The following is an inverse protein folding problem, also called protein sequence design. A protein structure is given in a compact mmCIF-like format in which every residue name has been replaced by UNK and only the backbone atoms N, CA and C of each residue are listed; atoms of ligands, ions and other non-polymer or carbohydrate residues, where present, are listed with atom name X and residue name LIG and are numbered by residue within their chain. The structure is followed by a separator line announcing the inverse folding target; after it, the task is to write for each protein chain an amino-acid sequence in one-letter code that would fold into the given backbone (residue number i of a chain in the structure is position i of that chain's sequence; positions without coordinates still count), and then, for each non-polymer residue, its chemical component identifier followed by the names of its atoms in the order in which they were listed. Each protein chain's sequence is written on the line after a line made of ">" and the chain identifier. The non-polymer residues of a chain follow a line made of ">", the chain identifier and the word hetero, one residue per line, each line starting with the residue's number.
data_IF_725773545800
#
_entry.id   IF_725773545800
#
_cell.length_a   1.000
_cell.length_b   1.000
_cell.length_c   1.000
_cell.angle_alpha   90.00
_cell.angle_beta   90.00
_cell.angle_gamma   90.00
#
_symmetry.space_group_name_H-M   'P 1'
#
loop_
_entity.id
_entity.type
_entity.pdbx_description
1 polymer ?
#
# COMPACT_ATOMS: atom_id res chain seq x y z
N UNK A 1 -8.30 26.12 -25.05
CA UNK A 1 -7.95 24.72 -23.89
C UNK A 1 -7.13 24.74 -23.21
N UNK A 2 -6.79 25.38 -21.95
CA UNK A 2 -5.73 25.61 -21.29
C UNK A 2 -6.37 24.37 -19.88
N UNK A 3 -5.43 23.40 -20.17
CA UNK A 3 -5.71 22.60 -19.43
C UNK A 3 -4.55 22.92 -18.10
N UNK A 4 -5.30 22.55 -16.92
CA UNK A 4 -5.35 22.80 -15.58
C UNK A 4 -3.62 22.50 -15.17
N UNK A 5 -2.54 23.38 -15.45
CA UNK A 5 -1.13 23.58 -14.99
C UNK A 5 -0.76 23.07 -14.20
N UNK A 6 -1.25 22.93 -12.55
CA UNK A 6 -0.93 22.31 -11.85
C UNK A 6 -1.05 21.68 -10.89
N UNK A 7 -1.85 20.34 -12.07
CA UNK A 7 -1.86 19.13 -11.89
C UNK A 7 -0.54 18.17 -12.08
N UNK A 8 -0.15 17.18 -11.18
CA UNK A 8 0.95 16.25 -11.46
C UNK A 8 0.69 15.71 -12.81
N UNK A 9 1.87 15.21 -13.38
CA UNK A 9 1.65 14.47 -14.49
C UNK A 9 1.11 13.29 -14.99
N UNK A 10 0.93 12.46 -14.08
CA UNK A 10 0.52 11.36 -13.77
C UNK A 10 -1.06 11.50 -13.58
N UNK A 11 -1.67 12.69 -13.32
CA UNK A 11 -2.99 12.53 -12.75
C UNK A 11 -3.68 13.78 -13.98
N UNK A 12 -3.14 14.03 -15.09
CA UNK A 12 -3.54 14.81 -16.47
C UNK A 12 -3.62 12.64 -16.89
N UNK A 13 -2.52 12.32 -16.84
CA UNK A 13 -2.40 10.68 -17.50
C UNK A 13 -4.28 10.23 -17.21
N UNK A 14 -4.24 10.09 -15.85
CA UNK A 14 -5.37 9.43 -15.67
C UNK A 14 -6.58 10.36 -16.18
N UNK A 15 -6.56 11.36 -16.40
CA UNK A 15 -7.91 12.22 -16.95
C UNK A 15 -8.22 12.04 -18.27
N UNK A 16 -6.75 12.00 -18.63
CA UNK A 16 -6.99 11.55 -20.73
C UNK A 16 -7.20 10.26 -20.50
N UNK A 17 -6.77 9.42 -19.91
CA UNK A 17 -7.45 7.90 -19.82
C UNK A 17 -8.85 7.90 -19.70
N UNK A 18 -9.51 8.12 -18.74
CA UNK A 18 -10.79 9.02 -18.54
C UNK A 18 -11.66 9.12 -19.56
N UNK A 19 -10.85 9.80 -20.48
CA UNK A 19 -11.78 11.41 -21.65
C UNK A 19 -11.62 10.26 -22.96
N UNK A 20 -10.22 9.90 -23.21
CA UNK A 20 -10.29 9.25 -24.32
C UNK A 20 -8.94 8.10 -24.56
N UNK A 21 -8.72 7.71 -23.27
CA UNK A 21 -7.77 6.31 -23.40
C UNK A 21 -6.78 6.68 -23.62
N UNK A 22 -6.07 5.35 -23.98
CA UNK A 22 -4.18 5.62 -24.12
C UNK A 22 -3.32 6.83 -24.84
N UNK A 23 -4.48 6.64 -26.60
CA UNK A 23 -4.68 7.51 -27.37
C UNK A 23 -3.83 8.83 -26.55
N UNK A 24 -4.87 9.46 -25.99
CA UNK A 24 -5.18 10.33 -25.61
C UNK A 24 -3.71 11.13 -24.19
N UNK A 25 -3.30 9.61 -23.74
CA UNK A 25 -2.48 9.88 -22.82
C UNK A 25 -1.15 9.77 -23.61
N UNK A 26 -1.04 9.25 -24.33
CA UNK A 26 0.02 9.64 -25.48
C UNK A 26 0.23 10.71 -25.93
N UNK A 27 -0.92 11.55 -26.54
CA UNK A 27 -0.58 13.08 -27.05
C UNK A 27 -0.39 13.80 -25.45
N UNK A 28 -0.74 13.51 -24.49
CA UNK A 28 -0.57 14.49 -23.23
C UNK A 28 1.33 14.43 -22.85
N UNK A 29 1.27 13.07 -22.73
CA UNK A 29 3.13 12.53 -22.65
C UNK A 29 3.98 13.40 -23.50
N UNK A 30 3.46 12.80 -24.95
CA UNK A 30 4.91 14.06 -26.56
C UNK A 30 4.42 15.26 -26.20
N UNK A 31 3.11 16.29 -26.17
CA UNK A 31 3.37 17.76 -25.49
C UNK A 31 4.22 18.03 -24.24
N UNK A 32 4.20 17.21 -23.20
CA UNK A 32 5.01 17.44 -22.31
C UNK A 32 6.52 16.80 -22.10
N UNK A 33 7.00 16.04 -23.32
CA UNK A 33 8.24 15.17 -23.25
C UNK A 33 8.36 14.16 -22.19
N UNK A 34 7.23 13.50 -21.67
CA UNK A 34 7.39 13.08 -20.49
C UNK A 34 6.98 11.21 -20.63
N UNK A 35 7.21 11.14 -21.65
CA UNK A 35 7.59 9.31 -22.55
C UNK A 35 7.96 8.38 -21.71
N UNK A 36 9.46 8.05 -20.31
CA UNK A 36 9.47 7.39 -19.10
C UNK A 36 8.34 7.45 -18.16
N UNK A 37 8.01 8.45 -18.12
CA UNK A 37 6.63 8.44 -17.12
C UNK A 37 5.08 7.76 -16.83
N UNK A 38 4.78 8.34 -18.49
CA UNK A 38 3.69 7.99 -19.19
C UNK A 38 3.87 6.25 -19.12
N UNK A 39 4.92 5.81 -20.12
CA UNK A 39 5.22 4.19 -19.93
C UNK A 39 4.76 3.75 -18.78
N UNK A 40 5.57 4.06 -17.62
CA UNK A 40 5.40 3.98 -15.98
C UNK A 40 4.17 3.88 -15.62
N UNK A 41 2.82 5.09 -16.13
CA UNK A 41 1.30 4.79 -15.89
C UNK A 41 0.65 3.80 -16.65
N UNK A 42 0.73 3.90 -18.28
CA UNK A 42 0.28 2.49 -18.91
C UNK A 42 1.11 1.00 -18.26
N UNK A 43 1.82 0.72 -17.48
CA UNK A 43 2.33 -0.69 -17.27
C UNK A 43 1.42 -1.05 -15.96
N UNK A 44 1.20 0.44 -14.95
CA UNK A 44 0.42 0.44 -13.82
C UNK A 44 -1.16 -0.23 -14.14
N UNK A 45 -1.56 0.83 -14.86
CA UNK A 45 -2.90 0.46 -15.71
C UNK A 45 -3.23 -0.73 -15.88
N UNK A 46 -2.24 -1.22 -17.25
CA UNK A 46 -2.73 -2.50 -17.57
C UNK A 46 -2.15 -4.18 -17.03
N UNK A 47 -1.37 -3.73 -16.15
CA UNK A 47 -1.26 -5.07 -15.39
C UNK A 47 -2.08 -5.25 -14.11
N UNK A 48 -2.45 -6.12 -14.34
CA UNK A 48 -2.93 -6.53 -12.87
C UNK A 48 -2.46 -6.25 -11.58
N UNK A 49 -2.80 -5.82 -10.42
CA UNK A 49 -1.85 -5.13 -8.97
C UNK A 49 -1.40 -6.37 -8.62
N UNK A 50 -0.08 -6.05 -8.08
CA UNK A 50 0.44 -7.73 -7.83
C UNK A 50 0.72 -6.56 -6.15
N UNK A 51 0.01 -7.30 -5.06
CA UNK A 51 0.23 -7.07 -3.72
C UNK A 51 1.65 -7.49 -2.85
N UNK A 52 2.34 -6.25 -3.10
CA UNK A 52 3.51 -6.28 -2.50
C UNK A 52 3.28 -5.37 -0.55
N UNK A 53 3.99 -5.37 0.30
CA UNK A 53 3.69 -5.43 1.79
C UNK A 53 5.05 -4.63 2.25
N UNK A 54 5.00 -4.03 3.05
CA UNK A 54 6.09 -3.17 3.79
C UNK A 54 5.62 -2.54 5.05
N UNK A 55 6.02 -2.50 6.15
CA UNK A 55 5.93 -2.39 7.26
C UNK A 55 5.58 -1.17 7.72
N UNK A 56 4.17 -0.39 8.07
CA UNK A 56 3.59 0.56 8.83
C UNK A 56 4.82 1.37 8.89
N UNK A 57 5.91 1.28 10.03
CA UNK A 57 6.68 1.79 10.69
C UNK A 57 7.99 2.49 9.41
N UNK A 58 7.93 1.50 8.80
CA UNK A 58 8.97 1.95 7.30
C UNK A 58 8.33 2.16 6.20
N UNK A 59 7.00 2.75 6.40
CA UNK A 59 6.10 3.54 5.09
C UNK A 59 6.24 4.90 5.91
N UNK A 60 6.41 5.06 7.10
CA UNK A 60 6.39 6.55 8.06
C UNK A 60 7.58 7.13 7.93
N UNK A 61 8.46 6.31 8.22
CA UNK A 61 10.24 6.57 8.82
C UNK A 61 10.47 6.26 7.65
N UNK A 62 11.57 6.95 7.01
CA UNK A 62 12.16 5.81 6.26
C UNK A 62 13.88 6.17 6.58
N UNK A 63 14.41 4.99 4.94
CA UNK A 63 15.72 4.80 4.99
C UNK A 63 16.47 6.30 5.05
N UNK A 64 18.27 6.56 5.08
CA UNK A 64 18.73 7.49 3.65
C UNK A 64 18.39 7.29 2.58
N UNK A 65 18.32 8.46 1.92
CA UNK A 65 18.06 8.12 0.11
C UNK A 65 19.44 8.77 -0.12
N UNK A 66 20.36 8.74 0.35
CA UNK A 66 22.01 8.72 0.27
C UNK A 66 22.82 8.50 1.26
N UNK A 67 24.01 7.81 1.00
CA UNK A 67 24.79 7.43 1.79
C UNK A 67 25.11 8.80 3.15
N UNK A 68 25.17 8.44 4.18
CA UNK A 68 25.06 9.13 5.13
C UNK A 68 26.81 9.79 5.34
N UNK A 69 27.09 10.76 5.95
CA UNK A 69 28.75 11.27 5.94
C UNK A 69 29.09 10.13 7.16
N UNK A 70 28.32 9.81 7.73
CA UNK A 70 28.76 8.83 9.23
C UNK A 70 28.55 8.05 9.09
N UNK A 71 28.29 6.66 8.28
CA UNK A 71 26.88 5.50 8.31
C UNK A 71 27.04 4.56 9.03
N UNK A 72 28.28 4.86 9.86
CA UNK A 72 28.31 4.28 11.22
C UNK A 72 27.44 4.68 12.64
N UNK A 73 26.94 5.62 12.27
CA UNK A 73 25.96 6.32 13.37
C UNK A 73 24.54 5.32 13.34
N UNK A 74 24.03 5.02 14.87
CA UNK A 74 22.31 4.75 14.22
C UNK A 74 22.00 6.22 13.57
N UNK A 75 20.69 5.74 13.19
CA UNK A 75 19.40 6.26 12.91
C UNK A 75 18.24 6.28 13.69
N UNK A 76 17.78 7.51 14.47
CA UNK A 76 16.45 7.51 15.08
C UNK A 76 15.39 8.14 14.61
N UNK A 77 14.46 7.63 14.23
CA UNK A 77 13.20 8.12 13.31
C UNK A 77 12.08 8.44 14.93
N UNK A 78 11.57 9.47 14.63
CA UNK A 78 10.35 9.61 15.69
C UNK A 78 8.98 9.99 14.98
N UNK A 79 7.81 9.43 15.18
CA UNK A 79 6.23 9.85 14.60
C UNK A 79 5.54 9.97 15.38
N UNK A 80 5.35 10.75 15.69
CA UNK A 80 3.97 10.75 17.42
C UNK A 80 4.71 9.79 18.80
N UNK A 81 3.73 8.54 18.22
CA UNK A 81 4.02 7.50 19.47
C UNK A 81 4.45 6.80 19.04
N UNK A 82 5.14 6.43 18.02
CA UNK A 82 6.20 5.72 17.43
C UNK A 82 7.62 6.06 17.28
N UNK A 83 9.25 4.95 17.54
CA UNK A 83 10.37 4.95 17.13
C UNK A 83 10.76 4.13 16.37
N UNK A 84 11.86 4.46 15.09
CA UNK A 84 12.06 3.42 14.76
C UNK A 84 13.59 3.73 15.01
N UNK A 85 14.80 2.39 15.31
CA UNK A 85 16.24 3.06 15.32
C UNK A 85 16.48 1.85 14.61
N UNK A 86 17.72 2.26 13.64
CA UNK A 86 18.48 1.32 13.00
C UNK A 86 20.35 1.19 13.32
N UNK A 87 20.82 0.30 14.15
CA UNK A 87 21.74 0.48 14.79
C UNK A 87 22.60 -0.46 14.05
N UNK A 88 23.41 0.12 12.91
CA UNK A 88 24.88 -0.76 12.40
C UNK A 88 25.37 -1.80 13.38
N UNK A 89 25.41 -3.01 13.26
CA UNK A 89 26.32 -3.48 14.18
C UNK A 89 27.91 -3.87 13.43
N UNK A 90 28.85 -4.08 14.47
CA UNK A 90 30.07 -4.41 14.15
C UNK A 90 29.86 -5.85 13.70
N UNK A 91 30.59 -5.82 12.68
CA UNK A 91 30.43 -7.92 12.02
C UNK A 91 31.93 -7.83 12.03
N UNK A 92 32.85 -9.04 12.53
CA UNK A 92 33.84 -9.63 12.42
C UNK A 92 34.26 -10.08 10.95
N UNK A 93 34.74 -9.46 10.45
CA UNK A 93 35.77 -10.28 9.27
C UNK A 93 37.25 -10.20 9.11
N UNK A 94 37.64 -11.12 8.07
CA UNK A 94 39.11 -11.33 8.65
C UNK A 94 39.58 -10.84 7.05
N UNK A 95 40.70 -9.79 7.69
CA UNK A 95 41.63 -8.78 6.32
C UNK A 95 42.76 -9.02 7.01
N UNK A 96 43.57 -8.99 5.77
CA UNK A 96 45.22 -9.78 5.68
C UNK A 96 45.15 -10.49 6.68
N UNK A 97 44.59 -12.08 6.90
CA UNK A 97 44.74 -12.91 7.45
C UNK A 97 43.95 -12.67 9.42
N UNK A 98 43.78 -11.76 9.61
CA UNK A 98 43.43 -11.54 10.76
C UNK A 98 41.89 -10.87 10.69
N UNK A 99 41.20 -11.44 12.24
CA UNK A 99 40.08 -10.65 12.59
C UNK A 99 40.21 -9.43 12.87
N UNK A 100 39.15 -8.78 12.28
CA UNK A 100 38.98 -7.15 12.74
C UNK A 100 37.29 -6.96 13.00
N UNK A 101 36.81 -6.06 13.81
CA UNK A 101 35.48 -6.01 13.75
C UNK A 101 35.24 -4.44 12.70
N UNK A 102 34.41 -4.95 11.67
CA UNK A 102 34.09 -4.03 11.15
C UNK A 102 32.72 -3.63 10.59
N UNK A 103 31.98 -1.99 11.34
CA UNK A 103 30.40 -1.96 10.93
C UNK A 103 30.60 -1.57 9.04
N UNK A 104 29.57 -2.09 8.43
CA UNK A 104 29.02 -2.19 7.03
C UNK A 104 28.20 -0.48 7.46
N UNK A 105 28.05 0.06 8.18
CA UNK A 105 27.09 0.80 8.52
C UNK A 105 25.32 0.50 7.76
N UNK A 106 24.99 1.70 7.90
CA UNK A 106 23.35 1.77 8.24
C UNK A 106 22.63 1.60 6.33
N UNK A 107 21.97 1.02 6.33
CA UNK A 107 21.55 1.55 4.41
C UNK A 107 21.18 2.50 4.02
N UNK A 108 21.16 2.63 2.66
CA UNK A 108 20.94 4.03 2.14
C UNK A 108 20.14 3.47 0.66
N UNK A 109 19.68 4.42 -0.16
CA UNK A 109 19.19 4.65 -1.50
C UNK A 109 18.36 3.60 -1.46
N UNK A 110 17.86 3.30 -3.21
CA UNK A 110 16.58 2.35 -3.27
C UNK A 110 16.90 1.18 -3.18
N UNK A 111 18.19 0.61 -3.56
CA UNK A 111 18.25 -0.81 -3.20
C UNK A 111 17.52 -1.42 -2.31
N UNK A 112 18.14 -1.11 -0.94
CA UNK A 112 17.64 -1.72 0.69
C UNK A 112 16.25 -1.62 0.45
N UNK A 113 15.35 -0.60 -0.16
CA UNK A 113 13.90 -0.50 0.21
C UNK A 113 13.37 -1.32 -0.86
N UNK A 114 13.86 -1.83 -2.08
CA UNK A 114 13.10 -2.72 -3.34
C UNK A 114 13.63 -4.03 -2.34
N UNK A 115 14.96 -3.96 -1.62
CA UNK A 115 14.81 -5.56 -0.86
C UNK A 115 14.03 -5.70 0.05
N UNK A 116 14.00 -4.86 1.23
CA UNK A 116 12.92 -4.85 2.62
C UNK A 116 11.59 -5.13 1.98
N UNK A 117 11.13 -4.66 0.82
CA UNK A 117 9.56 -4.91 0.05
C UNK A 117 9.67 -5.98 -0.10
N UNK A 118 9.78 -6.45 -1.09
CA UNK A 118 10.20 -8.09 -1.42
C UNK A 118 10.37 -8.67 -0.24
N UNK A 119 11.62 -8.44 1.01
CA UNK A 119 11.36 -9.78 1.65
C UNK A 119 10.12 -9.65 3.05
N UNK A 120 10.11 -8.71 3.01
CA UNK A 120 8.47 -8.26 4.08
C UNK A 120 7.36 -9.06 3.18
N UNK A 121 7.06 -8.46 1.65
CA UNK A 121 6.02 -9.71 0.93
C UNK A 121 6.66 -10.94 0.89
N UNK A 122 7.35 -11.23 0.74
CA UNK A 122 7.76 -12.90 0.39
C UNK A 122 7.24 -13.58 1.92
N UNK A 123 7.46 -12.74 3.19
CA UNK A 123 7.14 -13.40 4.64
C UNK A 123 5.63 -13.33 4.32
N UNK A 124 5.22 -12.13 4.28
CA UNK A 124 3.49 -12.28 4.34
C UNK A 124 2.33 -12.96 3.63
N UNK A 125 3.04 -12.95 2.43
CA UNK A 125 2.65 -13.55 1.47
C UNK A 125 2.66 -15.38 1.18
N UNK A 126 3.67 -15.38 1.95
CA UNK A 126 3.91 -17.30 2.10
C UNK A 126 3.32 -17.80 3.41
N UNK A 127 3.09 -16.88 4.28
CA UNK A 127 2.80 -17.14 5.80
C UNK A 127 4.09 -17.38 6.34
N UNK A 128 5.08 -17.44 6.71
CA UNK A 128 6.50 -17.67 6.38
C UNK A 128 7.36 -16.77 7.15
N UNK A 129 8.33 -16.99 8.32
CA UNK A 129 9.52 -16.15 8.67
C UNK A 129 10.48 -16.68 7.78
N UNK A 130 10.76 -17.27 7.12
CA UNK A 130 11.81 -18.22 6.07
C UNK A 130 11.68 -17.82 4.99
N UNK A 131 12.00 -16.64 4.28
CA UNK A 131 12.22 -16.21 3.11
C UNK A 131 13.33 -16.32 2.15
N UNK A 132 12.63 -17.30 1.08
CA UNK A 132 13.67 -18.06 0.02
C UNK A 132 13.45 -16.75 -1.37
N UNK A 133 15.14 -16.15 -1.39
CA UNK A 133 15.55 -15.18 -2.21
C UNK A 133 15.84 -15.68 -4.01
N UNK A 134 15.58 -17.30 -4.28
CA UNK A 134 15.66 -17.90 -5.31
C UNK A 134 17.47 -18.34 -5.08
N UNK A 135 17.33 -19.46 -6.58
CA UNK A 135 18.91 -20.20 -7.03
C UNK A 135 19.85 -19.58 -6.57
N UNK A 136 19.78 -18.11 -7.53
CA UNK A 136 21.10 -17.47 -7.40
C UNK A 136 21.02 -16.13 -7.28
N UNK A 137 21.39 -14.85 -7.39
CA UNK A 137 21.67 -13.39 -6.82
C UNK A 137 20.65 -13.22 -8.02
N UNK A 138 21.26 -13.16 -9.29
CA UNK A 138 20.24 -12.86 -10.55
C UNK A 138 19.46 -12.84 -10.85
N UNK A 139 18.99 -14.31 -10.61
CA UNK A 139 17.10 -14.90 -10.61
C UNK A 139 16.33 -13.66 -9.49
N UNK A 140 17.20 -13.77 -8.44
CA UNK A 140 16.82 -12.65 -7.36
C UNK A 140 16.42 -10.99 -8.02
N UNK A 141 17.29 -10.90 -8.66
CA UNK A 141 17.96 -9.40 -9.02
C UNK A 141 16.42 -9.36 -10.48
N UNK A 142 16.41 -10.02 -10.69
CA UNK A 142 15.10 -9.97 -12.21
C UNK A 142 13.80 -10.55 -11.44
N UNK A 143 13.36 -10.74 -9.96
CA UNK A 143 12.27 -10.80 -9.18
C UNK A 143 12.07 -9.15 -9.22
N UNK A 144 13.05 -8.89 -8.76
CA UNK A 144 12.92 -7.24 -8.19
C UNK A 144 12.69 -6.49 -9.48
N UNK A 145 12.61 -7.18 -10.64
CA UNK A 145 12.41 -5.55 -11.81
C UNK A 145 13.94 -5.35 -12.41
N UNK A 146 15.38 -5.63 -11.91
CA UNK A 146 16.22 -5.79 -12.65
C UNK A 146 16.56 -6.35 -14.06
N UNK A 147 16.15 -5.84 -15.23
CA UNK A 147 16.43 -6.85 -16.17
C UNK A 147 17.93 -6.96 -16.49
N UNK A 148 18.65 -6.10 -16.49
CA UNK A 148 20.32 -6.04 -16.74
C UNK A 148 21.18 -6.04 -15.57
N UNK A 149 21.63 -7.49 -15.13
CA UNK A 149 22.80 -7.23 -14.09
C UNK A 149 24.20 -7.45 -14.46
N UNK A 150 24.95 -6.24 -13.58
CA UNK A 150 26.25 -6.41 -13.88
C UNK A 150 26.83 -6.54 -12.60
N UNK A 151 28.32 -7.38 -12.75
CA UNK A 151 29.06 -7.83 -11.61
C UNK A 151 30.56 -7.17 -11.52
N UNK A 152 30.69 -5.97 -12.30
CA UNK A 152 31.67 -4.93 -11.96
C UNK A 152 31.34 -3.87 -10.62
N UNK A 153 32.89 -3.27 -10.05
CA UNK A 153 32.47 -3.10 -8.93
C UNK A 153 31.13 -1.79 -8.61
N UNK A 154 31.08 -0.89 -10.14
CA UNK A 154 29.91 -0.60 -10.16
C UNK A 154 28.95 -1.12 -10.40
N UNK A 155 28.53 -2.29 -10.66
CA UNK A 155 27.61 -2.96 -10.76
C UNK A 155 26.62 -2.82 -9.92
N UNK A 156 25.41 -3.12 -10.81
CA UNK A 156 24.12 -3.29 -9.99
C UNK A 156 24.19 -4.49 -9.02
N UNK A 157 24.52 -5.47 -9.49
CA UNK A 157 24.41 -7.21 -8.15
C UNK A 157 25.58 -6.29 -7.25
N UNK A 158 26.71 -5.88 -7.32
CA UNK A 158 27.63 -5.68 -5.79
C UNK A 158 26.87 -4.43 -5.69
N UNK A 159 26.36 -3.41 -5.84
CA UNK A 159 25.44 -2.17 -5.17
C UNK A 159 24.27 -2.99 -3.97
N UNK A 160 23.70 -3.89 -4.90
CA UNK A 160 22.62 -4.48 -4.14
C UNK A 160 22.94 -5.30 -3.12
N UNK A 161 24.00 -5.73 -3.21
CA UNK A 161 24.65 -7.12 -2.53
C UNK A 161 25.00 -5.93 -0.78
N UNK A 162 25.62 -5.23 -1.38
CA UNK A 162 26.43 -4.05 0.03
C UNK A 162 25.06 -3.66 0.47
N UNK A 163 24.22 -3.36 -0.06
CA UNK A 163 23.02 -2.84 0.66
C UNK A 163 22.51 -3.18 1.61
N UNK A 164 22.14 -4.83 0.69
CA UNK A 164 21.59 -6.18 2.18
C UNK A 164 22.52 -6.48 3.13
N UNK A 165 24.05 -6.75 2.77
CA UNK A 165 24.69 -6.61 3.81
C UNK A 165 24.43 -5.37 4.96
N UNK A 166 24.45 -4.35 4.55
CA UNK A 166 23.69 -3.61 5.33
C UNK A 166 22.15 -3.75 6.09
N UNK A 167 21.59 -3.92 5.68
CA UNK A 167 20.19 -3.54 5.63
C UNK A 167 20.31 -5.28 6.96
N UNK A 168 20.98 -6.34 6.42
CA UNK A 168 21.28 -7.51 7.43
C UNK A 168 21.90 -7.79 8.42
N UNK A 169 23.48 -6.88 8.54
CA UNK A 169 23.73 -6.87 9.78
C UNK A 169 23.76 -5.30 10.32
N UNK A 170 22.75 -4.90 10.57
CA UNK A 170 21.63 -3.66 11.48
C UNK A 170 20.87 -4.16 12.08
N UNK A 171 20.67 -3.87 13.56
CA UNK A 171 20.13 -4.44 14.55
C UNK A 171 18.96 -2.87 14.37
N UNK A 172 17.67 -3.71 14.27
CA UNK A 172 16.42 -2.79 13.81
C UNK A 172 15.82 -3.23 15.44
N UNK A 173 15.35 -1.72 15.94
CA UNK A 173 14.13 -1.75 17.02
C UNK A 173 12.57 -0.60 16.72
N UNK A 174 11.67 -1.32 17.00
CA UNK A 174 10.48 -0.88 16.37
C UNK A 174 9.97 -0.61 18.05
N UNK A 175 9.62 0.54 18.25
CA UNK A 175 8.76 0.95 19.57
C UNK A 175 7.67 1.74 19.35
N UNK A 176 6.69 1.81 20.15
CA UNK A 176 5.19 2.10 19.95
C UNK A 176 4.44 2.43 21.29
N UNK A 177 4.09 3.67 22.17
CA UNK A 177 3.44 3.83 23.09
C UNK A 177 2.05 3.63 22.99
N UNK A 178 1.97 2.58 23.57
CA UNK A 178 0.09 2.04 23.92
C UNK A 178 -0.43 2.81 24.89
N UNK A 179 -1.51 3.43 24.52
CA UNK A 179 -2.02 4.53 25.52
C UNK A 179 -2.44 3.93 26.89
N UNK A 180 -2.70 2.50 27.05
CA UNK A 180 -2.98 1.89 28.18
C UNK A 180 -2.44 1.99 29.13
N UNK A 181 -2.65 1.99 30.57
CA UNK A 181 -1.96 2.58 31.52
C UNK A 181 -1.14 1.12 32.11
N UNK A 182 -0.04 0.72 32.65
CA UNK A 182 0.77 0.49 33.53
C UNK A 182 1.81 -0.36 33.13
N UNK A 183 1.83 -1.09 31.80
CA UNK A 183 3.17 -2.11 31.43
C UNK A 183 2.65 -2.53 29.63
N UNK A 184 4.07 -2.35 28.88
CA UNK A 184 3.54 -2.65 27.44
C UNK A 184 4.16 -1.41 26.79
N UNK A 185 5.07 -0.84 27.16
CA UNK A 185 6.13 -0.36 26.01
C UNK A 185 6.28 -1.81 24.85
N UNK A 186 5.69 -1.89 24.31
CA UNK A 186 5.97 -3.40 23.22
C UNK A 186 6.98 -3.11 22.01
N UNK A 187 8.94 -2.56 22.69
CA UNK A 187 9.65 -2.64 21.98
C UNK A 187 9.96 -3.92 21.18
N UNK A 188 9.86 -4.13 20.09
CA UNK A 188 10.51 -5.28 19.66
C UNK A 188 11.91 -5.45 19.36
N UNK A 189 12.59 -5.17 20.87
CA UNK A 189 14.36 -5.47 20.30
C UNK A 189 14.13 -6.62 20.05
N UNK A 190 15.58 -6.47 19.26
CA UNK A 190 15.95 -7.29 18.15
C UNK A 190 15.01 -7.81 17.40
N UNK A 191 14.93 -7.20 15.95
CA UNK A 191 14.36 -7.72 15.00
C UNK A 191 16.19 -7.98 14.20
N UNK A 192 16.67 -9.15 14.33
CA UNK A 192 17.25 -9.57 13.43
C UNK A 192 16.66 -10.19 12.32
N UNK A 193 16.75 -9.31 11.13
CA UNK A 193 15.99 -9.82 9.48
C UNK A 193 16.64 -11.59 9.64
N UNK A 194 18.36 -11.69 9.85
CA UNK A 194 18.60 -12.94 9.66
C UNK A 194 19.24 -13.50 10.91
N UNK A 195 19.25 -14.55 11.29
CA UNK A 195 20.05 -15.17 12.61
C UNK A 195 21.03 -15.91 11.83
N UNK A 196 21.28 -16.17 10.53
CA UNK A 196 22.20 -16.94 9.51
C UNK A 196 22.86 -15.52 9.06
N UNK A 197 23.06 -14.61 9.21
CA UNK A 197 24.12 -13.62 8.30
C UNK A 197 25.97 -13.81 8.54
N UNK A 198 26.47 -14.71 8.17
CA UNK A 198 27.65 -14.51 8.11
C UNK A 198 27.97 -13.84 6.64
N UNK A 199 28.45 -12.94 6.31
CA UNK A 199 28.69 -11.57 5.90
C UNK A 199 29.00 -12.63 4.12
N UNK A 200 27.85 -12.02 3.07
CA UNK A 200 28.23 -12.49 1.49
C UNK A 200 28.47 -13.90 1.23
N UNK A 201 28.47 -14.81 1.86
CA UNK A 201 29.08 -15.83 1.66
C UNK A 201 28.76 -16.90 2.76
N UNK A 202 27.86 -17.77 2.33
CA UNK A 202 28.06 -19.59 3.05
C UNK A 202 30.19 -19.37 2.91
N UNK A 203 30.45 -20.42 3.76
CA UNK A 203 31.81 -20.42 4.03
C UNK A 203 32.94 -20.76 2.92
N UNK A 204 32.69 -20.58 1.55
CA UNK A 204 33.19 -20.55 0.40
C UNK A 204 32.92 -19.50 -0.50
N UNK A 205 31.81 -18.66 -0.25
CA UNK A 205 31.65 -17.77 -1.58
C UNK A 205 29.75 -17.69 -1.58
N UNK A 206 29.37 -18.47 -1.04
CA UNK A 206 28.18 -18.76 -1.76
C UNK A 206 26.83 -17.79 -1.18
N UNK A 207 25.77 -17.24 -2.24
CA UNK A 207 25.11 -16.77 -2.27
C UNK A 207 23.88 -17.11 -1.05
N UNK A 208 23.48 -16.88 -0.10
CA UNK A 208 22.48 -16.92 0.97
C UNK A 208 20.80 -17.15 0.22
N UNK A 209 20.61 -18.43 -0.07
CA UNK A 209 19.22 -18.72 -0.38
C UNK A 209 17.84 -18.23 0.62
N UNK A 210 18.17 -18.01 1.63
CA UNK A 210 17.15 -17.90 2.45
C UNK A 210 17.32 -16.83 3.52
N UNK A 211 16.50 -16.01 4.20
CA UNK A 211 16.65 -15.24 5.08
C UNK A 211 15.54 -15.63 6.17
N UNK A 212 15.78 -15.62 7.57
CA UNK A 212 14.54 -16.09 8.67
C UNK A 212 14.38 -15.22 9.03
N UNK A 213 13.46 -14.34 8.97
CA UNK A 213 13.36 -13.50 10.68
C UNK A 213 13.20 -14.03 11.65
N UNK A 214 13.03 -13.09 12.72
CA UNK A 214 12.70 -13.25 14.54
C UNK A 214 11.16 -13.44 14.18
N UNK A 215 10.51 -14.68 14.89
CA UNK A 215 9.18 -14.59 15.45
C UNK A 215 8.63 -13.27 15.68
N UNK A 216 9.53 -12.77 16.87
CA UNK A 216 8.52 -11.23 17.20
C UNK A 216 8.44 -10.56 16.16
N UNK A 217 9.47 -10.43 15.70
CA UNK A 217 9.55 -8.99 13.92
C UNK A 217 8.34 -9.77 12.74
N UNK A 218 8.19 -10.80 12.42
CA UNK A 218 6.98 -11.67 11.71
C UNK A 218 6.04 -11.57 12.86
N UNK A 219 5.73 -11.74 13.72
CA UNK A 219 4.43 -11.77 13.61
C UNK A 219 3.65 -10.07 13.84
N UNK A 220 4.75 -8.94 14.74
CA UNK A 220 4.34 -7.53 14.15
C UNK A 220 4.27 -7.33 12.75
N UNK A 221 4.98 -7.76 11.56
CA UNK A 221 5.30 -7.72 10.85
C UNK A 221 3.67 -8.17 10.50
N UNK A 222 2.94 -9.31 10.47
CA UNK A 222 1.80 -9.56 9.63
C UNK A 222 0.36 -8.83 10.36
N UNK A 223 0.51 -8.11 11.56
CA UNK A 223 -0.41 -7.38 11.82
C UNK A 223 -0.82 -5.76 11.33
N UNK A 224 0.70 -5.81 11.02
CA UNK A 224 1.23 -4.18 10.41
C UNK A 224 1.27 -3.99 9.41
N UNK A 225 1.17 -4.82 8.29
CA UNK A 225 1.55 -5.43 6.68
C UNK A 225 1.02 -4.15 5.99
N UNK A 226 1.29 -3.02 5.32
CA UNK A 226 0.91 -2.18 4.26
C UNK A 226 0.84 -2.55 3.20
N UNK A 227 -0.06 -2.93 2.37
CA UNK A 227 -0.44 -3.26 1.09
C UNK A 227 0.06 -1.97 0.30
N UNK A 228 0.87 -2.87 -1.26
CA UNK A 228 1.28 -1.86 -2.09
C UNK A 228 1.08 -2.82 -3.33
N UNK A 229 1.74 -1.45 -4.88
CA UNK A 229 1.19 -2.15 -6.23
C UNK A 229 2.80 -2.76 -6.08
N UNK A 230 3.24 -3.67 -6.69
CA UNK A 230 4.78 -4.26 -6.78
C UNK A 230 4.78 -3.27 -8.03
N UNK A 231 3.73 -3.60 -9.14
CA UNK A 231 4.14 -3.29 -10.45
C UNK A 231 4.51 -1.74 -10.37
N UNK A 232 3.91 -0.68 -9.46
CA UNK A 232 4.24 0.95 -9.10
C UNK A 232 5.58 0.73 -8.69
N UNK A 233 5.84 -0.34 -7.55
CA UNK A 233 7.39 -0.13 -6.79
C UNK A 233 8.65 -0.73 -8.03
N UNK A 234 8.11 -1.60 -9.07
CA UNK A 234 8.94 -2.12 -9.98
C UNK A 234 9.16 -0.71 -11.18
N UNK A 235 8.24 0.33 -11.05
CA UNK A 235 8.24 1.37 -12.25
C UNK A 235 9.50 2.48 -11.32
N UNK A 236 9.43 2.59 -9.49
CA UNK A 236 10.08 3.47 -8.68
C UNK A 236 11.11 3.20 -8.10
N UNK A 237 11.69 2.00 -8.56
CA UNK A 237 13.39 1.40 -8.06
C UNK A 237 14.37 1.94 -8.31
N UNK A 238 14.53 2.80 -8.86
CA UNK A 238 15.40 3.83 -9.21
C UNK A 238 15.68 4.74 -8.37
N UNK A 239 14.64 5.48 -7.52
CA UNK A 239 14.56 7.03 -7.09
C UNK A 239 14.18 6.08 -5.83
N UNK A 240 14.74 6.52 -4.70
CA UNK A 240 14.97 6.17 -3.47
C UNK A 240 13.34 7.04 -2.83
N UNK A 241 13.61 8.39 -3.30
CA UNK A 241 12.60 9.07 -2.80
C UNK A 241 11.31 9.59 -3.18
N UNK A 242 10.93 8.48 -4.57
CA UNK A 242 9.77 8.31 -5.47
C UNK A 242 9.15 7.14 -4.11
N UNK A 243 10.03 5.70 -3.57
CA UNK A 243 9.69 4.52 -3.19
C UNK A 243 9.10 5.38 -1.83
N UNK A 244 9.42 6.20 -1.16
CA UNK A 244 9.58 6.64 0.08
C UNK A 244 7.98 7.54 0.13
N UNK A 245 8.31 8.48 -0.66
CA UNK A 245 6.30 9.76 -0.45
C UNK A 245 5.93 8.74 -1.29
N UNK A 246 5.60 7.59 -2.37
CA UNK A 246 4.97 6.40 -2.23
C UNK A 246 4.23 5.49 -1.46
N UNK A 247 5.28 4.81 -0.80
CA UNK A 247 4.87 3.71 0.25
C UNK A 247 4.16 5.19 1.69
N UNK A 248 4.80 6.33 1.75
CA UNK A 248 3.83 6.77 2.75
C UNK A 248 2.41 7.29 2.70
N UNK A 249 2.29 8.15 1.38
CA UNK A 249 1.22 7.78 0.56
C UNK A 249 0.40 6.69 0.51
N UNK A 250 0.90 5.80 -0.02
CA UNK A 250 -0.03 4.67 0.34
C UNK A 250 -0.56 4.08 1.95
N UNK A 251 0.14 4.27 2.91
CA UNK A 251 -0.09 4.09 3.76
C UNK A 251 -1.05 5.19 4.80
N UNK A 252 -0.85 6.61 4.44
CA UNK A 252 -1.52 7.91 5.23
C UNK A 252 -2.53 7.80 4.74
N UNK A 253 -3.12 7.87 3.03
CA UNK A 253 -4.19 8.32 2.15
C UNK A 253 -5.77 7.65 2.88
N UNK A 254 -5.36 6.18 2.60
CA UNK A 254 -6.56 5.44 3.15
C UNK A 254 -7.20 5.25 4.52
N UNK A 255 -6.23 5.98 5.12
CA UNK A 255 -6.53 6.32 6.83
C UNK A 255 -6.95 6.95 7.01
N UNK A 256 -7.69 8.64 5.77
CA UNK A 256 -7.80 10.00 6.20
C UNK A 256 -9.13 9.78 6.24
N UNK A 257 -9.98 10.32 7.05
CA UNK A 257 -11.77 10.32 7.16
C UNK A 257 -11.59 11.82 6.84
N UNK A 258 -12.80 12.70 6.41
CA UNK A 258 -13.80 13.14 6.08
C UNK A 258 -13.14 14.31 5.39
N UNK A 259 -12.54 15.33 5.41
CA UNK A 259 -12.45 16.90 4.37
C UNK A 259 -10.96 16.59 4.49
N UNK A 260 -10.08 15.83 4.54
CA UNK A 260 -8.50 15.56 4.80
C UNK A 260 -7.56 15.94 5.66
N UNK A 261 -6.38 15.71 5.41
CA UNK A 261 -5.52 16.10 6.75
C UNK A 261 -4.23 17.57 6.12
N UNK A 262 -4.30 17.89 7.46
CA UNK A 262 -2.81 19.36 6.75
C UNK A 262 -2.27 18.93 7.46
N UNK A 263 -0.37 18.78 6.83
CA UNK A 263 0.67 18.77 7.45
C UNK A 263 1.46 20.19 6.51
N UNK A 264 2.97 20.49 7.65
CA UNK A 264 3.83 21.24 7.32
C UNK A 264 4.43 20.50 6.23
N UNK A 265 5.79 21.12 5.62
CA UNK A 265 6.61 20.84 4.63
C UNK A 265 7.31 19.95 5.80
N UNK A 266 7.73 20.60 6.98
CA UNK A 266 8.54 20.28 8.06
C UNK A 266 8.49 18.63 8.42
N UNK A 267 7.14 18.75 8.95
CA UNK A 267 6.83 17.09 9.18
C UNK A 267 6.81 15.87 7.93
N UNK A 268 6.57 16.41 6.83
CA UNK A 268 6.61 15.46 5.77
C UNK A 268 8.51 15.47 5.46
N UNK A 269 9.09 16.22 5.59
CA UNK A 269 10.40 16.45 5.43
C UNK A 269 11.20 15.08 6.55
N UNK A 270 10.75 15.32 7.69
CA UNK A 270 11.47 14.36 9.17
C UNK A 270 10.67 12.80 8.50
N UNK A 271 9.44 12.62 8.14
CA UNK A 271 9.10 11.54 7.33
C UNK A 271 9.97 10.70 6.39
N UNK A 272 10.43 11.62 5.04
CA UNK A 272 11.15 11.32 3.89
C UNK A 272 12.31 11.53 4.73
N UNK A 273 12.99 11.35 5.65
CA UNK A 273 14.06 10.98 6.22
C UNK A 273 15.42 12.56 6.19
N UNK A 274 14.77 13.70 5.75
CA UNK A 274 15.56 14.57 6.00
C UNK A 274 15.70 15.82 7.03
N UNK A 275 16.89 16.32 7.48
CA UNK A 275 16.61 17.48 8.82
C UNK A 275 15.51 18.31 8.70
N UNK A 276 15.33 18.70 8.18
CA UNK A 276 14.50 20.14 7.58
C UNK A 276 13.58 20.56 6.42
N UNK A 277 12.86 20.64 6.32
CA UNK A 277 11.91 21.69 5.25
C UNK A 277 13.29 22.51 4.44
N UNK A 278 13.39 22.50 3.77
CA UNK A 278 14.33 23.06 2.51
C UNK A 278 13.64 23.46 1.20
N UNK A 279 14.13 24.49 0.27
CA UNK A 279 13.56 24.96 -0.75
C UNK A 279 13.75 23.82 -1.65
N UNK A 280 14.95 23.09 -2.03
CA UNK A 280 15.64 21.88 -2.50
C UNK A 280 14.66 20.91 -2.32
N UNK A 281 13.95 20.52 -0.96
CA UNK A 281 13.60 19.27 -0.95
C UNK A 281 11.92 19.20 -1.37
N UNK A 282 11.11 20.85 -1.04
CA UNK A 282 9.95 20.93 -1.62
C UNK A 282 10.10 20.93 -2.74
N UNK A 283 11.01 21.24 -3.84
CA UNK A 283 10.77 21.16 -5.42
C UNK A 283 11.56 19.94 -5.67
N UNK A 284 12.60 18.83 -5.25
CA UNK A 284 12.15 17.37 -5.52
C UNK A 284 11.30 16.83 -4.87
N UNK A 285 10.03 16.76 -3.90
CA UNK A 285 9.44 15.83 -3.45
C UNK A 285 8.28 16.36 -5.00
N UNK A 286 7.92 18.03 -4.81
CA UNK A 286 6.88 17.79 -6.40
C UNK A 286 6.99 17.53 -7.75
N UNK A 287 8.88 17.26 -8.04
CA UNK A 287 9.43 16.47 -9.29
C UNK A 287 8.92 15.03 -9.30
N UNK A 288 9.19 14.39 -7.75
CA UNK A 288 8.78 13.64 -7.65
C UNK A 288 6.98 12.82 -7.78
N UNK A 289 6.52 13.98 -7.31
CA UNK A 289 5.03 13.59 -7.43
C UNK A 289 4.21 13.47 -8.52
N UNK A 290 5.37 14.20 -9.96
CA UNK A 290 4.98 14.10 -11.31
C UNK A 290 4.91 12.64 -11.63
N UNK A 291 6.18 11.19 -10.74
CA UNK A 291 6.66 9.81 -11.35
C UNK A 291 4.92 9.51 -10.43
N UNK A 292 5.35 9.60 -8.96
CA UNK A 292 4.60 8.81 -8.18
C UNK A 292 2.91 9.51 -8.25
N UNK A 293 2.32 10.20 -9.27
CA UNK A 293 0.64 9.92 -9.25
C UNK A 293 1.11 9.63 -10.90
N UNK A 294 1.65 9.30 -11.55
CA UNK A 294 1.56 7.89 -12.43
C UNK A 294 1.49 6.55 -12.07
N UNK A 295 1.94 6.41 -11.03
CA UNK A 295 1.95 5.22 -10.64
C UNK A 295 0.98 4.71 -9.37
N UNK A 296 0.42 5.52 -8.92
CA UNK A 296 -0.82 6.10 -8.16
C UNK A 296 -1.63 7.16 -8.23
N UNK A 297 -2.41 6.56 -9.29
CA UNK A 297 -3.23 7.80 -9.91
C UNK A 297 -4.26 8.33 -8.84
N UNK A 298 -4.70 7.84 -8.28
CA UNK A 298 -5.52 7.60 -6.99
C UNK A 298 -5.04 8.65 -5.73
N UNK A 299 -3.86 8.89 -5.74
CA UNK A 299 -3.40 9.60 -4.97
C UNK A 299 -3.97 11.26 -4.62
N UNK A 300 -4.67 11.15 -3.99
CA UNK A 300 -4.93 13.10 -4.18
C UNK A 300 -4.48 13.58 -2.81
N UNK A 301 -3.37 14.55 -3.36
CA UNK A 301 -2.39 15.33 -2.47
C UNK A 301 -2.22 16.91 -3.16
N UNK A 302 -2.21 17.52 -2.18
CA UNK A 302 -2.16 18.83 -2.57
C UNK A 302 -0.61 19.37 -2.21
N UNK A 303 0.64 19.76 -2.98
CA UNK A 303 1.89 20.03 -3.35
C UNK A 303 2.16 21.82 -2.95
N UNK A 304 0.99 22.08 -4.01
CA UNK A 304 1.25 23.33 -4.47
C UNK A 304 1.79 24.47 -3.22
N UNK A 305 0.49 24.30 -2.73
CA UNK A 305 0.93 25.48 -1.07
C UNK A 305 2.10 25.78 -0.19
N UNK A 306 1.51 26.41 0.92
CA UNK A 306 2.94 26.54 1.89
C UNK A 306 2.41 25.32 2.34
N UNK A 307 1.78 24.96 3.06
CA UNK A 307 1.37 23.56 3.49
C UNK A 307 1.03 22.14 2.45
N UNK A 308 1.00 21.19 3.37
CA UNK A 308 0.87 20.00 2.53
C UNK A 308 -0.52 19.13 2.70
N UNK A 309 -1.44 19.52 1.98
CA UNK A 309 -2.93 19.02 2.00
C UNK A 309 -2.95 17.03 1.75
N UNK A 310 -3.21 15.89 2.27
CA UNK A 310 -4.10 14.73 1.70
C UNK A 310 -4.96 14.77 1.97
N UNK A 311 -5.58 14.02 0.95
CA UNK A 311 -7.23 13.94 0.87
C UNK A 311 -7.27 12.24 0.84
N UNK A 312 -8.30 11.88 1.19
CA UNK A 312 -8.67 10.44 1.41
C UNK A 312 -8.82 10.41 0.36
N UNK A 313 -8.05 8.98 0.00
CA UNK A 313 -7.82 8.51 -1.20
C UNK A 313 -7.33 6.47 -1.23
N UNK A 314 -8.49 5.75 -2.17
CA UNK A 314 -8.32 4.64 -2.15
C UNK A 314 -6.83 4.12 -1.75
N UNK A 315 -6.45 2.90 -1.41
CA UNK A 315 -5.14 2.05 -1.45
C UNK A 315 -4.89 1.70 -2.86
N UNK A 316 -3.41 1.80 -3.07
CA UNK A 316 -3.16 1.91 -4.86
C UNK A 316 -3.05 0.45 -4.98
N UNK A 317 -3.73 -0.46 -4.68
CA UNK A 317 -4.32 -1.69 -5.42
C UNK A 317 -5.65 -1.56 -6.19
N UNK A 318 -6.53 -0.22 -6.20
CA UNK A 318 -7.53 0.49 -6.45
C UNK A 318 -7.50 0.60 -8.38
N UNK A 319 -7.99 -0.68 -9.31
CA UNK A 319 -8.03 0.14 -10.41
C UNK A 319 -8.47 0.99 -11.03
N UNK A 320 -9.70 1.42 -10.98
CA UNK A 320 -10.83 2.39 -10.86
C UNK A 320 -10.06 3.95 -10.40
N UNK A 321 -10.20 4.89 -11.22
CA UNK A 321 -9.95 5.89 -11.08
C UNK A 321 -10.92 7.01 -10.60
N UNK A 322 -11.05 6.75 -9.24
CA UNK A 322 -11.91 7.14 -9.09
C UNK A 322 -12.04 8.53 -7.74
N UNK A 323 -10.53 8.82 -7.97
CA UNK A 323 -10.21 9.92 -7.12
C UNK A 323 -11.06 11.66 -7.84
N UNK A 324 -11.04 11.94 -6.36
CA UNK A 324 -12.02 13.16 -6.70
C UNK A 324 -11.55 14.31 -7.65
N UNK A 325 -10.35 14.69 -7.47
CA UNK A 325 -9.13 15.18 -8.33
C UNK A 325 -9.02 14.73 -9.85
N UNK A 326 -9.50 13.39 -10.36
CA UNK A 326 -9.74 12.75 -11.56
C UNK A 326 -11.11 12.96 -12.31
N UNK A 327 -11.87 13.68 -11.76
CA UNK A 327 -13.40 13.97 -13.03
C UNK A 327 -13.00 15.06 -13.27
N UNK A 328 -13.74 14.85 -14.84
CA UNK A 328 -13.57 15.95 -15.90
C UNK A 328 -14.46 16.64 -15.52
N UNK A 329 -13.56 17.75 -15.81
CA UNK A 329 -14.72 19.20 -15.79
C UNK A 329 -15.21 19.41 -17.25
N UNK A 330 -16.06 19.11 -17.54
CA UNK A 330 -17.21 19.27 -18.42
C UNK A 330 -17.77 18.17 -19.22
N UNK A 331 -18.02 16.92 -17.90
CA UNK A 331 -19.21 15.87 -18.18
C UNK A 331 -19.97 16.32 -17.27
N UNK A 332 -21.14 16.67 -17.74
CA UNK A 332 -22.43 17.05 -17.23
C UNK A 332 -22.89 15.37 -16.72
N UNK A 333 -23.19 15.87 -15.04
CA UNK A 333 -23.28 14.85 -14.51
C UNK A 333 -24.57 14.32 -15.92
N UNK A 334 -24.51 13.18 -16.16
CA UNK A 334 -25.61 12.23 -17.05
C UNK A 334 -26.85 13.56 -16.60
N UNK A 335 -27.19 14.39 -17.71
CA UNK A 335 -28.40 15.15 -17.79
C UNK A 335 -29.33 13.94 -17.82
N UNK A 336 -30.10 14.00 -16.36
CA UNK A 336 -31.42 13.24 -16.70
C UNK A 336 -32.15 14.11 -17.24
N UNK A 337 -32.35 12.94 -18.68
CA UNK A 337 -33.13 13.43 -19.54
C UNK A 337 -34.31 14.52 -19.44
N UNK A 338 -34.32 15.46 -20.53
CA UNK A 338 -35.13 16.50 -20.03
C UNK A 338 -37.09 15.61 -19.91
N UNK A 339 -37.50 16.02 -18.54
CA UNK A 339 -38.72 15.55 -18.21
C UNK A 339 -39.91 15.44 -19.43
N UNK A 340 -40.14 14.37 -20.24
CA UNK A 340 -41.48 14.88 -21.28
C UNK A 340 -42.37 15.23 -20.49
N UNK A 341 -43.10 16.17 -20.90
CA UNK A 341 -44.30 17.11 -20.64
C UNK A 341 -45.60 15.88 -20.72
N UNK A 342 -45.51 14.87 -20.36
CA UNK A 342 -46.58 13.83 -20.90
C UNK A 342 -46.73 13.28 -19.07
N UNK A 343 -47.82 12.87 -18.69
CA UNK A 343 -48.17 12.76 -17.55
C UNK A 343 -48.82 11.03 -17.70
N UNK A 344 -47.97 10.38 -17.62
CA UNK A 344 -48.30 8.47 -17.83
C UNK A 344 -48.27 8.02 -16.12
N UNK A 345 -49.19 7.86 -15.81
CA UNK A 345 -49.17 7.50 -14.41
C UNK A 345 -48.37 6.32 -13.81
N UNK A 346 -47.39 6.61 -13.51
CA UNK A 346 -46.37 6.02 -12.40
C UNK A 346 -46.36 6.24 -10.99
N UNK A 347 -47.02 5.70 -9.74
CA UNK A 347 -46.56 5.94 -8.84
C UNK A 347 -45.29 5.88 -8.46
N UNK A 348 -45.26 7.01 -8.13
CA UNK A 348 -44.35 7.27 -7.35
C UNK A 348 -44.03 6.81 -6.06
N UNK A 349 -43.39 5.96 -5.52
CA UNK A 349 -43.41 5.90 -4.06
C UNK A 349 -42.45 7.14 -3.61
N UNK A 350 -42.67 7.25 -2.51
CA UNK A 350 -42.13 8.62 -2.02
C UNK A 350 -41.77 8.10 -1.32
N UNK A 351 -40.10 8.72 -1.21
CA UNK A 351 -39.03 7.91 0.01
C UNK A 351 -38.71 8.80 0.82
N UNK A 352 -39.65 8.27 1.90
CA UNK A 352 -40.31 8.95 2.80
C UNK A 352 -39.08 9.01 4.14
N UNK A 353 -38.62 10.14 4.98
CA UNK A 353 -37.57 10.24 5.71
C UNK A 353 -37.60 9.59 6.99
N UNK A 354 -38.55 8.56 7.19
CA UNK A 354 -38.99 8.05 8.67
C UNK A 354 -38.79 6.68 7.98
N UNK A 355 -37.37 5.85 7.99
CA UNK A 355 -37.29 3.90 7.93
C UNK A 355 -37.10 4.01 9.12
N UNK A 356 -38.52 3.06 9.79
CA UNK A 356 -37.51 2.72 11.01
C UNK A 356 -36.73 2.10 11.55
N UNK A 357 -36.03 2.28 12.21
CA UNK A 357 -34.69 1.09 12.82
C UNK A 357 -35.09 -0.48 12.86
N UNK A 358 -34.86 -1.22 12.95
CA UNK A 358 -35.42 -2.52 13.12
C UNK A 358 -34.47 -3.38 13.39
N UNK A 359 -34.33 -4.65 14.43
CA UNK A 359 -33.52 -5.34 14.19
C UNK A 359 -33.69 -6.27 12.79
N UNK A 360 -32.15 -7.01 12.50
CA UNK A 360 -32.49 -8.11 11.48
C UNK A 360 -33.71 -8.87 12.16
N UNK A 361 -34.52 -9.58 11.35
CA UNK A 361 -35.38 -10.75 11.44
C UNK A 361 -34.87 -11.89 12.13
N UNK A 362 -35.05 -12.14 13.37
CA UNK A 362 -34.88 -13.16 14.12
C UNK A 362 -35.64 -14.40 13.70
N UNK A 363 -36.60 -14.81 12.89
CA UNK A 363 -37.24 -16.05 13.03
C UNK A 363 -36.50 -17.04 11.21
N UNK A 364 -38.04 -17.45 10.80
CA UNK A 364 -37.40 -18.28 9.32
C UNK A 364 -37.84 -17.00 8.31
N UNK A 365 -36.96 -16.90 7.28
CA UNK A 365 -36.89 -16.18 6.31
C UNK A 365 -37.98 -16.66 5.25
N UNK A 366 -38.63 -17.96 5.58
CA UNK A 366 -39.19 -18.47 4.74
C UNK A 366 -40.82 -17.66 5.03
N UNK A 367 -41.31 -17.19 6.00
CA UNK A 367 -42.88 -16.72 5.91
C UNK A 367 -42.58 -15.38 6.19
N UNK A 368 -43.57 -14.48 6.03
CA UNK A 368 -43.98 -12.99 6.43
C UNK A 368 -43.36 -11.74 5.18
N UNK A 369 -43.92 -10.93 5.53
CA UNK A 369 -44.21 -10.17 4.45
C UNK A 369 -42.63 -9.08 4.13
N UNK A 370 -42.09 -8.52 5.56
CA UNK A 370 -41.06 -8.25 5.81
C UNK A 370 -39.70 -9.41 5.20
N UNK A 371 -39.49 -10.49 5.85
CA UNK A 371 -38.45 -11.30 5.45
C UNK A 371 -39.04 -11.73 4.01
N UNK A 372 -39.61 -11.67 3.04
CA UNK A 372 -39.96 -11.87 1.60
C UNK A 372 -38.97 -11.20 0.81
N UNK A 373 -38.26 -9.74 1.02
CA UNK A 373 -37.26 -9.09 0.07
C UNK A 373 -35.82 -9.84 0.40
N UNK A 374 -35.39 -10.10 1.53
CA UNK A 374 -34.52 -10.96 2.23
C UNK A 374 -34.18 -12.49 1.64
N UNK A 375 -35.56 -13.18 1.63
CA UNK A 375 -35.26 -14.28 1.13
C UNK A 375 -35.49 -14.15 -0.67
N UNK A 376 -36.09 -13.27 -1.34
CA UNK A 376 -35.65 -13.19 -2.97
C UNK A 376 -33.96 -13.04 -3.02
N UNK A 377 -33.60 -12.16 -1.97
CA UNK A 377 -32.01 -12.11 -2.65
C UNK A 377 -30.97 -13.46 -2.29
N UNK A 378 -31.51 -14.12 -0.88
CA UNK A 378 -31.35 -15.50 -0.40
C UNK A 378 -31.54 -16.42 -1.77
N UNK A 379 -32.49 -16.65 -2.44
CA UNK A 379 -32.86 -17.67 -3.25
C UNK A 379 -31.99 -17.01 -5.04
N UNK A 380 -31.96 -15.62 -4.77
CA UNK A 380 -31.35 -15.40 -6.22
C UNK A 380 -29.58 -15.65 -6.03
N UNK A 381 -28.91 -15.48 -4.93
CA UNK A 381 -27.91 -14.73 -4.93
C UNK A 381 -26.72 -15.74 -3.82
N UNK A 382 -27.58 -16.90 -3.71
CA UNK A 382 -27.31 -17.50 -2.64
C UNK A 382 -27.59 -19.25 -2.50
N UNK A 383 -27.74 -19.44 -3.87
CA UNK A 383 -28.09 -20.78 -4.62
C UNK A 383 -26.59 -21.24 -4.81
N UNK A 384 -26.83 -22.90 -4.28
CA UNK A 384 -28.16 -23.52 -3.65
C UNK A 384 -28.17 -24.16 -2.33
N UNK A 385 -27.48 -22.82 -1.53
CA UNK A 385 -28.04 -22.86 0.09
C UNK A 385 -29.35 -22.17 0.79
N UNK A 386 -29.98 -22.84 2.21
CA UNK A 386 -31.10 -22.91 2.42
C UNK A 386 -30.82 -21.26 2.76
N UNK A 387 -31.65 -20.56 2.63
CA UNK A 387 -32.15 -18.42 3.24
C UNK A 387 -32.13 -18.97 4.52
N UNK A 388 -32.53 -19.90 5.48
CA UNK A 388 -32.39 -19.92 6.72
C UNK A 388 -31.06 -20.18 7.61
N UNK A 389 -30.26 -21.30 6.64
CA UNK A 389 -29.00 -21.16 7.31
C UNK A 389 -28.26 -20.31 6.85
N UNK A 390 -28.01 -19.88 6.15
CA UNK A 390 -27.70 -18.48 5.28
C UNK A 390 -27.96 -17.25 6.43
N UNK A 391 -29.34 -17.39 7.36
CA UNK A 391 -29.53 -16.18 8.34
C UNK A 391 -29.26 -16.58 9.70
N UNK A 392 -29.01 -18.45 9.78
CA UNK A 392 -28.68 -17.97 11.06
C UNK A 392 -27.06 -17.99 11.13
N UNK A 393 -26.56 -18.16 10.13
CA UNK A 393 -24.84 -17.84 10.04
C UNK A 393 -24.70 -16.31 9.70
N UNK A 394 -25.42 -15.63 9.10
CA UNK A 394 -25.36 -14.23 9.79
C UNK A 394 -25.63 -13.35 11.10
N UNK A 395 -26.80 -14.05 11.65
CA UNK A 395 -26.58 -13.70 12.91
C UNK A 395 -25.47 -14.12 13.90
N UNK A 396 -25.11 -15.40 13.85
CA UNK A 396 -23.86 -15.23 14.79
C UNK A 396 -22.57 -14.59 14.30
N UNK A 397 -22.29 -14.16 13.01
CA UNK A 397 -21.14 -13.76 12.26
C UNK A 397 -21.21 -12.58 12.57
N UNK A 398 -22.19 -11.59 12.06
CA UNK A 398 -22.07 -10.24 11.80
C UNK A 398 -22.23 -9.63 13.10
N UNK A 399 -20.86 -8.60 12.51
CA UNK A 399 -20.78 -7.68 13.73
C UNK A 399 -21.46 -6.52 13.80
N UNK A 400 -21.94 -6.28 15.07
CA UNK A 400 -22.75 -5.23 15.68
C UNK A 400 -24.69 -5.64 15.00
N UNK A 401 -24.78 -7.39 15.01
CA UNK A 401 -25.69 -7.48 14.81
C UNK A 401 -27.38 -7.29 15.31
N UNK A 402 -26.92 -6.75 16.77
CA UNK A 402 -27.76 -5.80 17.80
C UNK A 402 -27.89 -4.49 17.80
N UNK A 403 -27.35 -3.80 16.86
CA UNK A 403 -27.59 -2.86 16.58
C UNK A 403 -28.52 -1.99 15.05
N UNK A 404 -29.43 -1.31 15.79
CA UNK A 404 -31.01 -1.28 14.49
C UNK A 404 -30.76 -0.65 13.68
N UNK A 405 -30.62 -0.85 12.60
CA UNK A 405 -30.31 -0.32 11.17
C UNK A 405 -32.01 -0.48 10.15
N UNK A 406 -32.08 0.85 9.20
CA UNK A 406 -33.22 0.49 8.34
C UNK A 406 -33.06 -0.36 7.52
N UNK A 407 -34.69 -1.00 7.19
CA UNK A 407 -34.41 -2.56 6.32
C UNK A 407 -33.92 -2.34 4.89
N UNK A 408 -33.70 -1.10 4.55
CA UNK A 408 -32.78 -0.80 2.95
C UNK A 408 -31.41 -1.47 3.79
N UNK A 409 -30.67 -0.69 4.53
CA UNK A 409 -29.16 -0.92 5.49
C UNK A 409 -29.38 -2.20 5.50
N UNK A 410 -30.16 -3.15 5.82
CA UNK A 410 -30.29 -4.43 6.37
C UNK A 410 -30.01 -5.68 4.93
N UNK A 411 -31.25 -5.14 3.94
CA UNK A 411 -30.83 -5.73 2.65
C UNK A 411 -29.88 -5.85 2.01
N UNK A 412 -29.01 -4.56 2.26
CA UNK A 412 -27.58 -4.01 1.66
C UNK A 412 -26.43 -5.51 2.01
N UNK A 413 -26.60 -5.26 3.47
CA UNK A 413 -25.47 -5.92 4.27
C UNK A 413 -25.59 -7.66 3.65
N UNK A 414 -27.07 -7.80 4.00
CA UNK A 414 -27.00 -9.47 3.80
C UNK A 414 -27.20 -9.59 2.29
N UNK A 415 -27.38 -9.03 1.65
CA UNK A 415 -26.97 -9.45 -0.30
C UNK A 415 -25.16 -9.49 -0.07
N UNK A 416 -24.84 -8.96 0.68
CA UNK A 416 -23.41 -8.40 0.35
C UNK A 416 -22.70 -10.07 1.22
N UNK A 417 -23.57 -10.47 2.27
CA UNK A 417 -23.25 -11.60 3.06
C UNK A 417 -23.50 -13.11 2.23
N UNK A 418 -24.52 -12.93 1.49
CA UNK A 418 -25.48 -13.66 0.80
C UNK A 418 -23.80 -14.16 -0.36
N UNK A 419 -23.76 -13.40 -1.01
CA UNK A 419 -22.59 -13.44 -2.12
C UNK A 419 -21.69 -14.31 -1.20
N UNK A 420 -20.62 -13.48 -0.39
CA UNK A 420 -19.58 -14.52 -0.29
C UNK A 420 -19.82 -15.60 0.69
N UNK A 421 -20.85 -15.77 0.99
CA UNK A 421 -21.74 -17.10 1.80
C UNK A 421 -21.25 -18.45 0.99
N UNK A 422 -22.16 -17.92 -0.48
CA UNK A 422 -21.73 -18.68 -1.28
C UNK A 422 -20.70 -19.36 -2.14
N UNK A 423 -19.68 -18.18 -2.41
CA UNK A 423 -19.05 -18.15 -2.88
C UNK A 423 -17.62 -19.16 -1.90
N UNK A 424 -17.70 -18.78 -0.86
CA UNK A 424 -16.73 -19.76 0.31
C UNK A 424 -17.09 -20.87 0.13
N UNK A 425 -18.06 -21.94 0.47
CA UNK A 425 -19.51 -23.07 0.61
C UNK A 425 -19.11 -23.81 -0.77
N UNK A 426 -18.56 -22.78 -2.00
CA UNK A 426 -18.52 -23.75 -3.63
C UNK A 426 -17.44 -23.91 -3.54
N UNK A 427 -16.11 -23.34 -2.76
CA UNK A 427 -14.98 -23.69 -2.66
C UNK A 427 -14.97 -24.88 -2.01
N UNK A 428 -15.51 -24.68 -0.44
CA UNK A 428 -15.15 -25.56 0.51
C UNK A 428 -15.34 -27.08 0.09
N UNK A 429 -16.73 -27.31 -1.02
CA UNK A 429 -17.08 -28.68 -1.08
C UNK A 429 -16.75 -29.15 -2.71
N UNK A 430 -15.16 -28.84 -2.84
CA UNK A 430 -14.63 -29.38 -4.30
C UNK A 430 -13.17 -30.34 -3.50
N UNK A 431 -13.41 -30.38 -2.36
CA UNK A 431 -12.11 -31.32 -1.82
C UNK A 431 -12.79 -32.49 -1.41
#
# INVERSE_FOLDING_TARGET
>A
MSGDSHKPIGHQYALAMLDGGEDRVRRVAQAAGTQLTMDAFLRVHDEEPVPAFLHSALCAMSLPTKRPKDDTQPILREDGRYALAINPKPILQTVDGKPVFRSLGVPYGAYPRVALIYLLSQAVTKRSRDVYLGRNFTEWMRRLGYQTVSYGPRGTANLMREQVDRLLACEWQIRWDGTDAGDNAFAVRDVKISNEYAGSLGANGAFAREIRMSEAFYSHLVDHAVPLNEVAIRELKGTPTALDLYTYLAYRLPRITGKGQVISWDQLAKHLGNDADSKRFRQTVRETMQLVSAVYPNANVDLSGRKVVLHPSPAPLERKLVGSHLRLIGAQPDQTAPRSSVSAPRAKAQVGKDEPKQAFPAGSMSYGTREAAFRAIGLEKGKPWSVDDMATAFRAGFPGIKQPRTDTEWLRVWEAFVIRYAERRSQSGSE
#
